data_IF_225908641470
#
_entry.id   IF_225908641470
#
_cell.length_a   1.000
_cell.length_b   1.000
_cell.length_c   1.000
_cell.angle_alpha   90.00
_cell.angle_beta   90.00
_cell.angle_gamma   90.00
#
_symmetry.space_group_name_H-M   'P 1'
#
loop_
_entity.id
_entity.type
_entity.pdbx_description
1 polymer ?
#
# COMPACT_ATOMS: atom_id res chain seq x y z
N UNK A 1 6.22 -9.86 -2.38
CA UNK A 1 6.65 -11.77 -2.16
C UNK A 1 7.39 -11.56 -0.95
N UNK A 2 8.91 -10.93 -0.79
CA UNK A 2 9.80 -10.98 0.09
C UNK A 2 9.23 -10.42 1.13
N UNK A 3 8.55 -9.53 1.45
CA UNK A 3 7.63 -9.17 2.75
C UNK A 3 6.69 -10.18 3.52
N UNK A 4 6.24 -10.78 2.48
CA UNK A 4 5.31 -11.86 3.33
C UNK A 4 6.48 -13.27 3.69
N UNK A 5 6.89 -13.58 2.66
CA UNK A 5 7.63 -14.26 3.58
C UNK A 5 8.77 -14.45 4.64
N UNK A 6 9.54 -12.96 4.94
CA UNK A 6 10.16 -12.91 5.62
C UNK A 6 9.18 -12.49 7.31
N UNK A 7 7.87 -12.05 6.68
CA UNK A 7 7.27 -11.80 8.03
C UNK A 7 6.42 -13.32 8.26
N UNK A 8 6.05 -14.68 7.94
CA UNK A 8 5.58 -15.31 7.89
C UNK A 8 6.81 -16.21 9.07
N UNK A 9 8.01 -16.06 7.97
CA UNK A 9 9.18 -16.86 9.15
C UNK A 9 9.67 -15.99 10.07
N UNK A 10 9.68 -14.86 10.23
CA UNK A 10 9.49 -14.21 11.69
C UNK A 10 8.38 -13.99 12.49
N UNK A 11 7.37 -14.92 12.26
CA UNK A 11 6.42 -15.31 12.66
C UNK A 11 6.30 -16.72 13.43
N UNK A 12 7.20 -17.40 12.72
CA UNK A 12 7.45 -18.76 12.92
C UNK A 12 6.91 -20.30 12.35
N UNK A 13 6.36 -18.95 11.62
CA UNK A 13 5.41 -20.16 10.65
C UNK A 13 6.66 -20.28 8.79
N UNK A 14 5.86 -20.82 7.80
CA UNK A 14 6.73 -20.98 6.40
C UNK A 14 5.84 -20.06 5.57
N UNK A 15 6.00 -19.86 4.64
CA UNK A 15 5.47 -19.69 3.31
C UNK A 15 5.94 -20.52 1.76
N UNK A 16 4.70 -20.28 1.09
CA UNK A 16 5.16 -21.48 0.05
C UNK A 16 4.56 -20.25 -1.61
N UNK A 17 5.72 -19.76 -2.17
CA UNK A 17 5.24 -19.21 -3.39
C UNK A 17 4.86 -20.29 -4.54
N UNK A 18 3.65 -19.86 -5.14
CA UNK A 18 3.17 -20.82 -6.27
C UNK A 18 3.00 -19.06 -7.65
N UNK A 19 3.46 -19.88 -8.62
CA UNK A 19 2.93 -19.10 -9.82
C UNK A 19 2.22 -20.11 -10.67
N UNK A 20 1.85 -19.19 -11.56
CA UNK A 20 0.60 -19.39 -12.62
C UNK A 20 1.54 -20.63 -13.63
N UNK A 21 3.04 -21.15 -13.69
CA UNK A 21 3.29 -22.15 -13.93
C UNK A 21 3.73 -23.64 -13.18
N UNK A 22 3.50 -22.51 -11.83
CA UNK A 22 3.51 -23.91 -11.18
C UNK A 22 2.24 -24.77 -10.49
N UNK A 23 0.98 -23.93 -11.03
CA UNK A 23 -0.15 -24.43 -10.23
C UNK A 23 -1.07 -25.29 -11.67
N UNK A 24 -2.38 -25.98 -11.70
CA UNK A 24 -2.96 -26.14 -12.52
C UNK A 24 -4.12 -24.99 -12.56
N UNK A 25 -4.19 -24.27 -12.64
CA UNK A 25 -4.83 -23.24 -12.51
C UNK A 25 -4.00 -22.35 -13.52
N UNK A 26 -2.97 -22.44 -14.62
CA UNK A 26 -2.30 -21.83 -15.82
C UNK A 26 -2.82 -23.28 -16.76
N UNK A 27 -3.51 -24.44 -16.13
CA UNK A 27 -3.65 -25.60 -17.33
C UNK A 27 -4.70 -25.69 -17.45
N UNK A 28 -5.83 -24.71 -16.81
CA UNK A 28 -7.38 -25.03 -16.84
C UNK A 28 -8.43 -25.32 -15.59
N UNK A 29 -7.32 -25.77 -14.89
CA UNK A 29 -8.23 -25.73 -13.75
C UNK A 29 -8.91 -24.60 -12.84
N UNK A 30 -10.04 -24.73 -12.53
CA UNK A 30 -11.04 -23.69 -12.18
C UNK A 30 -10.48 -23.17 -10.38
N UNK A 31 -10.66 -21.97 -10.74
CA UNK A 31 -10.08 -20.73 -9.06
C UNK A 31 -10.88 -21.87 -8.22
N UNK A 32 -12.38 -21.54 -8.27
CA UNK A 32 -12.96 -22.52 -7.20
C UNK A 32 -12.39 -23.99 -7.02
N UNK A 33 -11.99 -24.57 -7.73
CA UNK A 33 -11.70 -25.91 -7.11
C UNK A 33 -9.84 -25.62 -6.46
N UNK A 34 -9.19 -24.95 -7.35
CA UNK A 34 -7.82 -24.56 -6.86
C UNK A 34 -7.78 -23.66 -5.29
N UNK A 35 -8.94 -23.20 -4.88
CA UNK A 35 -9.22 -22.41 -3.80
C UNK A 35 -9.49 -23.74 -2.67
N UNK A 36 -10.36 -24.82 -3.09
CA UNK A 36 -10.69 -25.35 -2.04
C UNK A 36 -9.54 -26.63 -1.77
N UNK A 37 -8.81 -26.80 -2.85
CA UNK A 37 -8.04 -27.28 -2.16
C UNK A 37 -6.82 -27.13 -1.50
N UNK A 38 -5.94 -25.85 -2.12
CA UNK A 38 -5.10 -25.00 -1.62
C UNK A 38 -5.74 -24.91 -0.11
N UNK A 39 -6.65 -24.43 0.27
CA UNK A 39 -7.28 -23.93 1.63
C UNK A 39 -7.20 -24.89 2.75
N UNK A 40 -6.93 -26.50 2.40
CA UNK A 40 -6.68 -27.42 3.29
C UNK A 40 -5.70 -27.60 3.85
N UNK A 41 -4.46 -26.84 2.73
CA UNK A 41 -3.11 -26.87 3.14
C UNK A 41 -2.25 -26.07 3.67
N UNK A 42 -2.56 -25.02 3.82
CA UNK A 42 -2.43 -23.99 4.49
C UNK A 42 -3.32 -23.09 5.43
N UNK A 43 -3.16 -22.11 6.39
CA UNK A 43 -3.92 -21.16 6.99
C UNK A 43 -3.95 -20.16 6.88
N UNK A 44 -3.79 -19.59 5.59
CA UNK A 44 -3.99 -18.06 5.16
C UNK A 44 -3.79 -17.95 3.72
N UNK A 45 -4.01 -17.47 2.31
CA UNK A 45 -3.64 -17.19 1.27
C UNK A 45 -3.48 -15.56 0.77
N UNK A 46 -2.49 -15.33 0.05
CA UNK A 46 -2.13 -14.13 -0.33
C UNK A 46 -2.36 -14.34 -1.96
N UNK A 47 -3.02 -13.54 -2.63
CA UNK A 47 -2.98 -13.32 -3.66
C UNK A 47 -2.87 -12.14 -4.31
N UNK A 48 -1.72 -11.94 -5.58
CA UNK A 48 -1.58 -10.84 -6.40
C UNK A 48 -1.55 -11.17 -7.54
N UNK A 49 -2.72 -10.28 -8.57
CA UNK A 49 -3.72 -10.60 -9.77
C UNK A 49 -3.48 -9.05 -10.71
N UNK A 50 -4.11 -9.33 -11.76
CA UNK A 50 -4.41 -8.31 -12.32
C UNK A 50 -5.90 -8.07 -11.92
N UNK A 51 -7.01 -9.48 -12.40
CA UNK A 51 -8.51 -9.73 -11.83
C UNK A 51 -8.95 -9.76 -10.66
N UNK A 52 -9.20 -8.58 -10.13
CA UNK A 52 -10.11 -8.38 -9.23
C UNK A 52 -11.40 -9.64 -8.75
N UNK A 53 -12.21 -10.42 -9.86
CA UNK A 53 -12.95 -11.05 -9.54
C UNK A 53 -12.09 -12.63 -9.28
N UNK A 54 -10.87 -12.71 -9.85
CA UNK A 54 -9.93 -14.01 -9.27
C UNK A 54 -10.03 -14.15 -7.49
N UNK A 55 -9.89 -12.41 -7.15
CA UNK A 55 -9.64 -12.83 -5.38
C UNK A 55 -11.07 -12.70 -5.05
N UNK A 56 -12.03 -12.35 -5.53
CA UNK A 56 -13.10 -12.59 -4.76
C UNK A 56 -13.98 -14.19 -4.93
N UNK A 57 -13.46 -14.37 -6.19
CA UNK A 57 -14.13 -16.14 -6.35
C UNK A 57 -13.07 -16.56 -5.67
N UNK A 58 -11.81 -16.91 -5.19
CA UNK A 58 -10.86 -17.63 -4.23
C UNK A 58 -11.48 -17.71 -3.03
N UNK A 59 -11.66 -16.18 -2.66
CA UNK A 59 -12.39 -15.85 -1.21
C UNK A 59 -13.71 -16.71 -1.24
N UNK A 60 -14.52 -16.83 -2.02
CA UNK A 60 -15.76 -17.45 -1.91
C UNK A 60 -15.51 -18.83 -1.77
N UNK A 61 -14.76 -19.73 -2.36
CA UNK A 61 -14.56 -21.01 -2.33
C UNK A 61 -13.68 -21.62 -1.29
N UNK A 62 -13.15 -20.43 -0.31
CA UNK A 62 -11.58 -20.72 0.90
C UNK A 62 -12.13 -20.79 2.01
N UNK A 63 -11.90 -21.84 2.40
CA UNK A 63 -11.89 -22.26 3.78
C UNK A 63 -10.87 -21.50 4.89
N UNK A 64 -10.25 -20.38 4.39
CA UNK A 64 -9.29 -20.05 5.22
C UNK A 64 -8.97 -18.46 4.40
N UNK A 65 -8.72 -17.31 5.64
CA UNK A 65 -8.34 -15.64 5.22
C UNK A 65 -7.67 -15.84 3.22
N UNK A 66 -8.24 -14.75 2.93
CA UNK A 66 -7.63 -14.60 1.79
C UNK A 66 -7.17 -13.12 1.75
N UNK A 67 -6.36 -12.89 1.60
CA UNK A 67 -5.32 -11.39 1.36
C UNK A 67 -5.27 -10.90 -0.18
N UNK A 68 -5.87 -9.88 -0.80
CA UNK A 68 -6.07 -9.26 -1.96
C UNK A 68 -4.60 -8.43 -1.41
N UNK A 69 -3.05 -8.98 -2.23
CA UNK A 69 -2.11 -8.72 -2.70
C UNK A 69 -1.68 -7.48 -3.21
N UNK A 70 -2.61 -7.23 -4.73
CA UNK A 70 -2.88 -6.36 -5.83
C UNK A 70 -3.72 -6.73 -6.22
N UNK A 71 -4.51 -5.88 -6.93
CA UNK A 71 -5.34 -5.74 -8.17
C UNK A 71 -5.29 -5.10 -9.13
N UNK A 72 -6.10 -4.73 -10.17
CA UNK A 72 -6.34 -3.28 -10.82
C UNK A 72 -7.55 -2.83 -9.88
N UNK A 73 -8.20 -3.12 -9.46
CA UNK A 73 -9.28 -2.32 -8.25
C UNK A 73 -8.22 -1.68 -7.50
N UNK A 74 -8.01 -2.54 -6.50
CA UNK A 74 -6.86 -1.94 -5.08
C UNK A 74 -5.92 -3.02 -4.73
N UNK A 75 -5.22 -1.84 -3.85
CA UNK A 75 -3.94 -2.68 -3.20
C UNK A 75 -3.97 -2.28 -2.08
N UNK A 76 -4.61 -3.40 -1.19
CA UNK A 76 -4.50 -2.82 0.27
C UNK A 76 -3.45 -2.92 1.30
N UNK A 77 -2.62 -3.56 0.73
CA UNK A 77 -1.33 -4.20 1.78
C UNK A 77 -0.42 -2.49 1.52
N UNK A 78 -0.46 -1.83 0.44
CA UNK A 78 0.24 -1.22 -0.02
C UNK A 78 -0.93 0.17 1.72
N UNK A 79 -1.62 0.46 1.12
CA UNK A 79 -2.09 1.53 2.06
C UNK A 79 -2.23 1.22 3.94
N UNK A 80 -2.59 -0.09 3.71
CA UNK A 80 -1.64 -0.43 5.16
C UNK A 80 -0.14 -0.21 5.66
N UNK A 81 0.66 -0.37 5.17
CA UNK A 81 2.00 0.09 4.95
C UNK A 81 1.89 1.22 5.20
N UNK A 82 1.70 2.44 4.27
CA UNK A 82 1.26 3.96 4.92
C UNK A 82 0.60 4.29 5.94
N UNK A 83 -0.52 3.78 5.90
CA UNK A 83 -1.33 4.01 7.46
C UNK A 83 0.12 3.53 8.80
N UNK A 84 0.92 2.33 8.82
CA UNK A 84 1.57 2.30 9.83
C UNK A 84 2.47 2.90 9.96
N UNK A 85 3.06 3.36 8.56
CA UNK A 85 4.15 4.64 8.76
C UNK A 85 3.54 6.02 8.75
N UNK A 86 2.68 6.43 8.62
CA UNK A 86 1.79 7.74 9.09
C UNK A 86 1.64 7.43 10.67
N UNK A 87 1.33 6.47 11.39
CA UNK A 87 1.05 6.11 12.68
C UNK A 87 1.72 6.44 13.70
N UNK A 88 3.53 5.95 12.82
CA UNK A 88 4.73 5.54 13.48
C UNK A 88 5.27 7.21 13.65
N UNK A 89 5.19 8.11 12.68
CA UNK A 89 5.33 9.49 12.59
C UNK A 89 4.73 10.28 13.23
N UNK A 90 3.77 10.25 13.09
CA UNK A 90 2.12 11.28 13.05
C UNK A 90 1.23 11.19 14.07
N UNK A 91 1.18 9.22 14.94
CA UNK A 91 0.21 9.03 15.25
C UNK A 91 -1.15 9.32 14.68
N UNK A 92 -2.21 9.07 15.36
CA UNK A 92 -3.82 8.44 14.34
C UNK A 92 -4.01 9.63 13.52
N UNK A 93 -4.28 8.66 12.78
CA UNK A 93 -4.81 9.46 10.77
C UNK A 93 -6.02 9.73 11.17
N UNK A 94 -6.84 9.53 12.12
CA UNK A 94 -8.40 9.82 12.06
C UNK A 94 -8.75 11.50 12.24
N UNK A 95 -9.53 11.98 11.53
CA UNK A 95 -10.36 13.28 11.17
C UNK A 95 -8.78 13.98 10.41
N UNK A 96 -7.92 13.24 10.11
CA UNK A 96 -6.75 14.20 9.29
C UNK A 96 -7.06 14.32 7.82
N UNK A 97 -6.99 15.70 6.97
CA UNK A 97 -6.93 15.93 6.04
C UNK A 97 -5.62 15.33 5.12
N UNK A 98 -5.58 14.46 4.64
CA UNK A 98 -5.30 13.29 3.06
C UNK A 98 -5.81 13.86 1.78
N UNK A 99 -4.65 14.09 1.34
CA UNK A 99 -4.55 14.23 0.09
C UNK A 99 -4.00 13.51 -1.35
N UNK A 100 -4.95 13.00 -2.45
CA UNK A 100 -4.21 12.12 -3.31
C UNK A 100 -4.20 13.37 -4.44
N UNK A 101 -3.09 13.49 -5.15
CA UNK A 101 -2.41 13.34 -6.16
C UNK A 101 -1.63 12.51 -7.38
N UNK A 102 -2.47 12.29 -8.67
CA UNK A 102 -2.10 11.49 -9.74
C UNK A 102 -3.40 10.86 -10.12
N UNK A 103 -3.85 10.03 -10.97
CA UNK A 103 -4.69 9.08 -11.61
C UNK A 103 -5.42 8.54 -9.99
N UNK A 104 -6.72 8.16 -10.78
CA UNK A 104 -8.10 7.73 -10.30
C UNK A 104 -7.49 6.32 -10.19
N UNK A 105 -6.36 5.84 -9.78
CA UNK A 105 -6.11 4.24 -10.08
C UNK A 105 -6.22 3.41 -8.87
N UNK A 106 -5.35 2.04 -8.75
CA UNK A 106 -5.89 0.96 -7.69
C UNK A 106 -5.68 1.49 -6.51
N UNK A 107 -4.42 2.43 -6.51
CA UNK A 107 -4.07 3.05 -5.31
C UNK A 107 -4.68 4.19 -4.90
N UNK A 108 -5.82 4.87 -5.47
CA UNK A 108 -6.10 6.02 -5.64
C UNK A 108 -7.57 5.37 -4.29
N UNK A 109 -7.98 4.57 -5.46
CA UNK A 109 -9.10 3.49 -4.88
C UNK A 109 -9.19 2.61 -3.68
N UNK A 110 -7.99 2.59 -3.01
CA UNK A 110 -7.39 2.16 -1.70
C UNK A 110 -7.63 3.11 -1.39
N UNK A 111 -7.61 4.31 -1.21
CA UNK A 111 -7.54 5.54 -0.40
C UNK A 111 -8.57 5.48 0.01
N UNK A 112 -9.22 5.71 -0.79
CA UNK A 112 -11.07 6.09 -1.03
C UNK A 112 -11.72 5.00 0.10
N UNK A 113 -11.79 3.86 -0.59
CA UNK A 113 -11.81 2.92 0.86
C UNK A 113 -11.02 3.20 2.16
N UNK A 114 -9.95 3.05 2.35
CA UNK A 114 -9.25 3.72 3.83
C UNK A 114 -10.21 4.77 4.74
N UNK A 115 -10.38 5.71 3.48
CA UNK A 115 -11.20 6.97 4.51
C UNK A 115 -11.92 6.86 5.12
N UNK A 116 -13.05 6.08 4.33
CA UNK A 116 -13.81 5.51 5.36
C UNK A 116 -13.77 4.54 6.31
N UNK A 117 -13.18 3.78 6.40
CA UNK A 117 -12.93 2.62 7.37
C UNK A 117 -12.52 3.59 8.54
N UNK A 118 -10.97 4.17 8.38
CA UNK A 118 -9.98 5.29 9.23
C UNK A 118 -10.51 6.48 9.71
N UNK A 119 -11.72 7.07 8.87
CA UNK A 119 -12.09 7.91 9.50
C UNK A 119 -11.76 9.56 9.60
N UNK A 120 -10.95 9.45 7.90
CA UNK A 120 -10.07 10.24 7.55
C UNK A 120 -11.01 11.17 6.52
N UNK A 121 -10.23 12.32 6.21
CA UNK A 121 -10.98 13.24 4.61
C UNK A 121 -9.84 12.98 3.34
N UNK A 122 -10.51 12.74 2.51
CA UNK A 122 -9.92 12.87 1.34
C UNK A 122 -10.09 13.35 0.20
N UNK A 123 -8.90 14.32 0.07
CA UNK A 123 -8.93 15.02 -1.17
C UNK A 123 -8.23 14.82 -2.48
N UNK A 124 -9.26 14.24 -3.95
CA UNK A 124 -8.22 14.05 -4.86
C UNK A 124 -8.05 14.80 -6.00
N UNK A 125 -7.10 15.26 -6.18
CA UNK A 125 -6.66 16.00 -7.24
C UNK A 125 -6.44 15.13 -8.83
N UNK A 126 -7.27 14.75 -9.40
CA UNK A 126 -6.96 14.08 -10.68
C UNK A 126 -6.83 14.96 -11.68
N UNK A 127 -6.20 14.61 -13.36
CA UNK A 127 -6.75 15.03 -14.42
C UNK A 127 -7.46 14.16 -14.95
N UNK A 128 -8.48 15.37 -15.82
CA UNK A 128 -9.73 15.41 -15.96
C UNK A 128 -9.35 13.91 -16.95
N UNK A 129 -10.63 13.39 -16.86
CA UNK A 129 -10.69 12.08 -17.68
C UNK A 129 -9.74 10.73 -16.99
N UNK A 130 -9.28 10.86 -15.63
CA UNK A 130 -8.65 9.99 -15.14
C UNK A 130 -9.03 10.18 -13.72
N UNK A 131 -10.54 9.96 -13.49
CA UNK A 131 -11.14 10.32 -12.00
C UNK A 131 -11.21 8.73 -11.98
N UNK A 132 -11.44 8.35 -10.19
CA UNK A 132 -11.55 7.10 -10.14
C UNK A 132 -12.86 6.86 -10.24
N UNK A 133 -13.24 5.42 -11.06
CA UNK A 133 -14.10 4.61 -11.37
C UNK A 133 -15.15 3.57 -10.42
N UNK A 134 -16.20 3.85 -10.35
CA UNK A 134 -16.65 2.71 -9.42
C UNK A 134 -16.27 2.95 -7.87
N UNK A 135 -16.23 3.81 -7.41
CA UNK A 135 -15.61 4.06 -6.09
C UNK A 135 -16.99 5.12 -5.38
N UNK A 136 -17.28 4.55 -4.16
CA UNK A 136 -18.25 5.50 -3.13
C UNK A 136 -17.26 6.64 -2.99
N UNK A 137 -17.54 7.92 -3.57
CA UNK A 137 -16.81 9.23 -2.69
C UNK A 137 -17.56 9.29 -1.61
N UNK A 138 -18.19 9.39 -0.59
CA UNK A 138 -19.09 10.03 0.37
C UNK A 138 -17.98 10.81 1.56
N UNK A 139 -17.05 10.05 2.07
CA UNK A 139 -16.01 10.61 2.54
C UNK A 139 -14.72 11.64 1.84
N UNK A 140 -14.96 11.82 0.33
CA UNK A 140 -13.77 12.02 -0.87
C UNK A 140 -14.04 13.10 -1.33
N UNK A 141 -13.37 14.47 -1.73
CA UNK A 141 -13.85 15.12 -2.04
C UNK A 141 -12.90 15.68 -3.84
N UNK A 142 -13.42 15.67 -5.19
CA UNK A 142 -12.98 15.80 -6.13
C UNK A 142 -12.08 17.46 -6.11
N UNK A 143 -10.60 17.73 -6.62
CA UNK A 143 -10.07 18.86 -6.61
C UNK A 143 -9.91 19.11 -7.66
N UNK A 144 -9.77 19.97 -8.98
CA UNK A 144 -9.03 20.40 -10.26
C UNK A 144 -7.96 20.53 -9.88
N UNK A 145 -7.40 21.56 -9.06
CA UNK A 145 -5.61 21.99 -8.59
C UNK A 145 -5.14 21.60 -7.77
N UNK A 146 -4.03 20.65 -8.11
CA UNK A 146 -3.22 19.72 -6.90
C UNK A 146 -2.82 20.70 -5.90
N UNK A 147 -2.81 21.76 -6.08
CA UNK A 147 -1.71 23.07 -5.12
C UNK A 147 -3.00 23.33 -3.78
N UNK A 148 -4.27 23.46 -4.30
CA UNK A 148 -5.35 23.66 -3.55
C UNK A 148 -5.82 22.54 -2.81
N UNK A 149 -5.58 21.40 -3.41
CA UNK A 149 -5.98 20.11 -2.97
C UNK A 149 -4.77 20.08 -1.48
N UNK A 150 -3.18 20.04 -1.86
CA UNK A 150 -2.70 19.68 -1.04
C UNK A 150 -2.23 20.74 0.45
N UNK A 151 -3.19 22.26 0.19
CA UNK A 151 -3.14 23.09 0.80
C UNK A 151 -3.94 22.48 2.35
N UNK A 152 -3.27 22.55 3.24
CA UNK A 152 -3.50 22.44 4.65
C UNK A 152 -3.47 20.99 5.09
N UNK A 153 -2.82 20.18 4.26
CA UNK A 153 -3.15 18.57 3.77
C UNK A 153 -1.81 17.93 5.13
N UNK A 154 -2.34 17.15 5.91
CA UNK A 154 -1.86 16.21 7.23
C UNK A 154 -0.99 15.01 5.84
N UNK A 155 -1.09 14.82 5.00
CA UNK A 155 -0.19 13.59 4.58
C UNK A 155 -0.83 13.84 2.99
N UNK A 156 0.07 14.25 1.91
CA UNK A 156 -0.10 14.11 0.31
C UNK A 156 0.61 13.16 -0.26
N UNK A 157 -0.05 12.07 -1.02
CA UNK A 157 0.20 10.88 -1.53
C UNK A 157 0.27 11.04 -2.69
N UNK A 158 1.34 10.44 -3.63
CA UNK A 158 0.99 10.58 -5.19
C UNK A 158 1.95 9.05 -5.62
N UNK A 159 1.12 8.58 -6.76
CA UNK A 159 1.90 7.49 -7.46
C UNK A 159 2.36 7.64 -8.83
N UNK A 160 3.16 6.69 -9.27
CA UNK A 160 3.82 6.55 -10.69
C UNK A 160 2.32 6.48 -12.02
N UNK A 161 2.71 7.70 -12.79
CA UNK A 161 1.87 7.87 -13.72
C UNK A 161 1.34 6.82 -14.51
N UNK A 162 2.33 5.71 -14.51
CA UNK A 162 1.75 4.15 -15.56
C UNK A 162 1.82 3.08 -14.37
N UNK A 163 0.78 2.63 -14.17
CA UNK A 163 0.81 1.68 -13.23
C UNK A 163 1.51 0.31 -14.48
N UNK A 164 2.09 -1.07 -13.89
CA UNK A 164 2.35 -2.12 -14.21
C UNK A 164 0.89 -2.70 -15.67
N UNK A 165 1.42 -2.94 -16.33
CA UNK A 165 0.78 -3.04 -17.95
C UNK A 165 -0.02 -2.03 -18.80
N UNK A 166 0.32 -0.30 -18.28
CA UNK A 166 -0.24 0.55 -18.68
C UNK A 166 1.12 1.49 -19.79
N UNK A 167 2.50 0.79 -19.54
CA UNK A 167 3.51 1.28 -20.45
C UNK A 167 2.93 2.04 -21.88
N UNK A 168 2.35 1.41 -22.52
CA UNK A 168 1.82 2.10 -23.64
C UNK A 168 1.20 3.28 -23.89
N UNK A 169 0.79 3.78 -22.57
CA UNK A 169 0.19 5.49 -22.56
C UNK A 169 0.85 6.06 -21.75
N UNK A 170 1.72 5.55 -21.19
CA UNK A 170 2.78 6.14 -20.10
C UNK A 170 2.98 7.75 -21.06
N UNK A 171 3.56 7.56 -22.24
CA UNK A 171 4.10 8.77 -22.67
C UNK A 171 2.94 9.92 -23.17
N UNK A 172 1.61 9.37 -23.41
CA UNK A 172 0.45 10.58 -23.15
C UNK A 172 0.24 10.52 -21.76
N UNK A 173 0.23 10.09 -21.15
CA UNK A 173 0.01 10.40 -19.27
C UNK A 173 1.19 11.14 -18.97
N UNK A 174 2.08 11.22 -19.50
CA UNK A 174 3.45 12.13 -18.88
C UNK A 174 3.03 13.94 -19.31
N UNK A 175 2.86 13.53 -20.67
CA UNK A 175 2.31 15.01 -21.75
C UNK A 175 1.58 15.45 -20.50
N UNK A 176 0.23 15.08 -20.20
CA UNK A 176 -1.19 15.66 -19.35
C UNK A 176 -0.66 15.86 -18.33
N UNK A 177 0.18 15.37 -17.48
CA UNK A 177 0.38 15.32 -16.11
C UNK A 177 2.09 16.16 -16.03
N UNK A 178 2.43 17.17 -16.90
CA UNK A 178 3.78 18.01 -16.58
C UNK A 178 4.11 18.69 -15.03
N UNK A 179 3.30 18.35 -13.61
CA UNK A 179 3.45 19.00 -12.90
C UNK A 179 4.00 18.13 -11.68
N UNK A 180 3.86 16.92 -12.00
CA UNK A 180 4.20 16.04 -10.70
C UNK A 180 5.01 14.94 -10.98
N UNK A 181 6.19 14.35 -10.25
CA UNK A 181 7.37 13.73 -9.77
C UNK A 181 7.10 12.45 -10.08
N UNK A 182 7.43 11.97 -11.15
CA UNK A 182 8.08 9.84 -11.22
C UNK A 182 8.20 9.39 -9.91
N UNK A 183 7.27 9.23 -9.42
CA UNK A 183 8.06 8.69 -8.16
C UNK A 183 6.82 8.40 -7.09
N UNK A 184 6.26 7.28 -6.72
CA UNK A 184 5.57 7.09 -5.43
C UNK A 184 6.33 7.87 -4.21
N UNK A 185 5.76 8.91 -3.72
CA UNK A 185 5.99 9.78 -2.61
C UNK A 185 4.93 10.27 -2.02
N UNK A 186 5.22 9.15 -0.15
CA UNK A 186 4.63 10.31 0.32
C UNK A 186 5.05 11.06 1.32
N UNK A 187 4.32 12.59 1.27
CA UNK A 187 4.43 13.26 2.03
C UNK A 187 4.12 13.82 3.15
N UNK A 188 4.70 13.53 4.29
CA UNK A 188 4.18 13.79 5.73
C UNK A 188 4.54 15.48 5.97
N UNK A 189 3.61 16.17 6.07
CA UNK A 189 3.40 18.20 6.19
C UNK A 189 3.69 18.01 7.39
N UNK A 190 5.36 18.20 7.89
CA UNK A 190 5.26 19.17 9.22
C UNK A 190 4.42 20.75 8.50
N UNK A 191 3.70 21.32 9.75
CA UNK A 191 3.16 22.26 9.69
C UNK A 191 4.19 23.16 9.71
N UNK A 192 4.50 23.89 8.58
CA UNK A 192 5.57 25.23 8.21
C UNK A 192 5.61 26.22 9.30
N UNK A 193 6.30 26.51 10.28
CA UNK A 193 6.34 27.21 11.00
C UNK A 193 7.64 27.98 10.96
N UNK A 194 8.29 27.81 9.19
CA UNK A 194 9.08 29.06 8.53
C UNK A 194 9.08 28.61 7.19
N UNK A 195 9.54 29.26 6.14
CA UNK A 195 9.49 29.33 5.05
C UNK A 195 10.79 28.48 4.35
N UNK A 196 11.48 27.77 4.91
CA UNK A 196 12.70 27.30 5.18
C UNK A 196 12.44 25.42 5.45
N UNK A 197 11.98 24.80 6.04
CA UNK A 197 11.84 23.65 6.24
C UNK A 197 11.59 22.94 5.12
N UNK A 198 12.50 21.76 4.47
CA UNK A 198 12.05 20.83 3.51
C UNK A 198 11.41 19.67 4.16
N UNK A 199 10.40 19.50 3.31
CA UNK A 199 9.29 18.60 3.46
C UNK A 199 9.90 17.00 3.45
N UNK A 200 9.92 16.18 4.51
CA UNK A 200 10.15 14.88 4.64
C UNK A 200 10.23 13.73 3.70
N UNK A 201 10.87 13.35 2.28
CA UNK A 201 10.65 13.09 1.65
C UNK A 201 11.22 11.26 1.89
N UNK A 202 10.16 10.35 2.08
CA UNK A 202 10.46 9.04 2.20
C UNK A 202 10.24 8.25 0.67
N UNK A 203 11.60 7.44 -0.03
CA UNK A 203 11.50 6.63 -0.99
C UNK A 203 11.35 5.43 0.13
N UNK A 204 10.28 4.81 -1.14
CA UNK A 204 10.26 3.43 -0.39
C UNK A 204 11.56 2.43 -0.70
N UNK A 205 11.62 2.40 0.91
CA UNK A 205 12.43 1.53 1.19
C UNK A 205 12.66 0.64 2.08
N UNK A 206 12.98 -0.79 1.73
CA UNK A 206 12.61 -1.73 2.39
C UNK A 206 13.18 -1.87 3.74
N UNK A 207 14.32 -1.02 4.06
CA UNK A 207 14.89 -1.15 4.84
C UNK A 207 14.23 -0.43 6.62
N UNK A 208 13.25 -0.27 6.52
CA UNK A 208 12.62 0.68 7.59
C UNK A 208 12.42 -0.93 8.74
N UNK A 209 12.51 -1.99 8.63
CA UNK A 209 11.97 -3.25 9.13
C UNK A 209 13.31 -3.68 9.57
N UNK A 210 15.03 -3.59 9.06
CA UNK A 210 15.91 -4.39 9.24
C UNK A 210 16.80 -3.36 10.76
N UNK A 211 16.22 -2.00 10.40
CA UNK A 211 17.27 -1.62 11.80
C UNK A 211 16.48 -1.36 12.97
N UNK A 212 15.19 -1.99 13.41
CA UNK A 212 14.92 -2.63 14.60
C UNK A 212 15.66 -3.60 15.75
N UNK A 213 16.59 -4.39 14.95
CA UNK A 213 17.34 -5.75 15.81
C UNK A 213 18.52 -5.14 15.96
N UNK A 214 18.68 -4.42 15.71
CA UNK A 214 20.48 -3.44 15.89
C UNK A 214 20.65 -2.94 17.21
N UNK A 215 19.45 -2.38 17.68
CA UNK A 215 19.45 -1.88 18.68
C UNK A 215 19.31 -2.59 20.11
N UNK A 216 18.00 -3.43 20.22
CA UNK A 216 18.15 -4.63 21.01
C UNK A 216 18.62 -5.31 21.48
N UNK A 217 19.95 -5.59 20.28
CA UNK A 217 20.86 -6.72 20.81
C UNK A 217 22.46 -5.72 21.59
N UNK A 218 22.17 -4.66 21.21
CA UNK A 218 23.47 -4.16 21.58
C UNK A 218 23.18 -3.72 23.09
N UNK A 219 21.88 -3.39 23.69
CA UNK A 219 21.46 -3.17 24.98
C UNK A 219 21.43 -4.40 26.05
N UNK A 220 21.40 -5.49 25.25
CA UNK A 220 21.26 -6.44 25.64
C UNK A 220 22.65 -7.58 26.23
N UNK A 221 23.78 -7.31 24.88
CA UNK A 221 25.10 -7.83 25.33
C UNK A 221 25.76 -6.50 26.58
N UNK A 222 25.41 -4.97 26.78
CA UNK A 222 25.84 -4.41 27.67
C UNK A 222 25.58 -5.06 28.89
N UNK A 223 24.05 -5.49 28.94
CA UNK A 223 23.83 -6.09 30.44
C UNK A 223 24.47 -7.48 30.71
N UNK A 224 24.96 -7.78 29.76
CA UNK A 224 25.59 -9.15 30.61
C UNK A 224 26.71 -8.86 30.78
N UNK A 225 27.47 -8.24 30.29
CA UNK A 225 29.05 -7.94 30.65
C UNK A 225 28.84 -7.37 32.25
N UNK A 226 28.01 -6.78 32.53
CA UNK A 226 28.08 -5.65 33.91
C UNK A 226 27.58 -7.29 35.02
N UNK A 227 27.59 -7.57 34.86
CA UNK A 227 27.06 -9.55 35.20
C UNK A 227 28.12 -10.30 35.56
N UNK A 228 29.77 -9.90 34.96
CA UNK A 228 30.61 -10.66 35.27
C UNK A 228 31.58 -9.93 35.77
N UNK A 229 31.59 -8.65 36.43
CA UNK A 229 32.48 -8.13 36.91
C UNK A 229 31.72 -7.59 38.37
N UNK A 230 31.26 -8.17 38.88
CA UNK A 230 30.59 -8.20 40.53
C UNK A 230 30.71 -9.65 41.12
#
# INVERSE_FOLDING_TARGET
RVSFESSMIEGGGGAIFLTNRDSQMGRGESIADTSRVISRMVDIVMIRTHLHKTVETFSQYSDVPVINGLTKALHPCQILADLVTYLEFRGSIKNKKVTWIGDGNNMCSSYIEAAQIMDFQLEIACPKGFEPIGTDLNNCKLVENPDEAADGADLVVTDVWASMGDESEKKEREKKNTTTTTTTTLWINRKFSSPHEEGVRFKKSAKAATNRKHSTHSSKRNLLRERELS
#
